data_IF_264767259768
#
_entry.id   IF_264767259768
#
_cell.length_a   1.000
_cell.length_b   1.000
_cell.length_c   1.000
_cell.angle_alpha   90.00
_cell.angle_beta   90.00
_cell.angle_gamma   90.00
#
_symmetry.space_group_name_H-M   'P 1'
#
loop_
_entity.id
_entity.type
_entity.pdbx_description
1 polymer ?
#
# COMPACT_ATOMS: atom_id res chain seq x y z
N UNK A 1 6.68 -20.77 6.59
CA UNK A 1 6.87 -20.13 5.83
C UNK A 1 7.94 -19.12 6.34
N UNK A 2 9.33 -19.33 5.40
CA UNK A 2 10.01 -18.26 5.75
C UNK A 2 10.27 -16.66 4.98
N UNK A 3 10.20 -15.55 5.75
CA UNK A 3 9.79 -14.71 5.56
C UNK A 3 11.08 -14.29 4.64
N UNK A 4 11.07 -13.65 3.34
CA UNK A 4 11.34 -12.62 2.35
C UNK A 4 12.07 -11.35 2.67
N UNK A 5 11.78 -10.79 3.82
CA UNK A 5 12.29 -9.31 3.86
C UNK A 5 11.90 -7.96 2.67
N UNK A 6 11.18 -8.63 2.17
CA UNK A 6 10.76 -7.65 0.99
C UNK A 6 9.01 -7.09 1.42
N UNK A 7 8.86 -5.90 0.65
CA UNK A 7 7.58 -5.25 1.01
C UNK A 7 7.54 -4.26 0.12
N UNK A 8 6.09 -4.11 -0.21
CA UNK A 8 5.66 -2.91 -1.15
C UNK A 8 4.52 -1.86 -1.26
N UNK A 9 4.31 -0.89 -1.86
CA UNK A 9 3.11 -0.46 -2.10
C UNK A 9 2.52 -0.41 -3.55
N UNK A 10 1.17 -0.49 -3.41
CA UNK A 10 0.11 -0.20 -4.91
C UNK A 10 0.87 1.47 -5.21
N UNK A 11 0.63 1.26 -6.43
CA UNK A 11 0.87 3.23 -6.75
C UNK A 11 0.11 2.98 -8.01
N UNK A 12 -0.22 4.38 -8.51
CA UNK A 12 -1.31 4.37 -10.03
C UNK A 12 -0.68 3.51 -10.97
N UNK A 13 -1.71 2.47 -11.25
CA UNK A 13 -1.54 1.43 -12.30
C UNK A 13 -0.05 0.86 -12.22
N UNK A 14 0.52 0.58 -10.75
CA UNK A 14 1.55 0.02 -10.49
C UNK A 14 1.86 -0.86 -9.19
N UNK A 15 2.76 -0.88 -9.18
CA UNK A 15 3.62 -1.15 -7.68
C UNK A 15 5.05 -0.94 -7.20
N UNK A 16 5.08 -0.10 -6.13
CA UNK A 16 6.73 -0.51 -5.62
C UNK A 16 6.71 -1.45 -4.67
N UNK A 17 7.84 -1.84 -4.74
CA UNK A 17 8.81 -2.87 -4.23
C UNK A 17 9.99 -2.40 -3.44
N UNK A 18 10.52 -2.97 -2.32
CA UNK A 18 11.04 -2.47 -1.34
C UNK A 18 12.03 -3.70 -1.10
N UNK A 19 13.88 -3.95 -0.92
CA UNK A 19 14.00 -5.19 -0.55
C UNK A 19 15.39 -4.13 -0.06
N UNK A 20 15.74 -3.98 1.48
CA UNK A 20 16.19 -3.23 2.02
C UNK A 20 16.65 -1.60 1.52
N UNK A 21 17.39 -1.39 1.12
CA UNK A 21 18.13 0.02 0.29
C UNK A 21 17.35 0.11 -1.16
N UNK A 22 17.51 -0.97 -1.98
CA UNK A 22 16.77 -1.12 -3.31
C UNK A 22 15.46 -1.06 -3.18
N UNK A 23 14.94 -0.11 -3.77
CA UNK A 23 13.54 -0.56 -4.56
C UNK A 23 13.37 -0.38 -6.13
N UNK A 24 12.11 -0.67 -6.38
CA UNK A 24 11.97 -0.95 -7.87
C UNK A 24 10.48 -0.29 -7.74
N UNK A 25 9.88 0.36 -9.37
CA UNK A 25 8.39 0.50 -9.14
C UNK A 25 7.98 0.28 -10.85
N UNK A 26 7.29 -0.83 -11.08
CA UNK A 26 6.94 -0.88 -11.98
C UNK A 26 5.60 -0.53 -12.28
N UNK A 27 4.85 0.08 -13.55
CA UNK A 27 4.17 0.70 -14.01
C UNK A 27 3.43 0.24 -15.34
N UNK A 28 2.60 0.33 -15.23
CA UNK A 28 1.35 0.00 -16.79
C UNK A 28 1.42 1.24 -17.18
N UNK A 29 1.91 1.59 -18.46
CA UNK A 29 1.59 2.44 -19.56
C UNK A 29 0.68 2.30 -20.22
N UNK A 30 -0.22 3.81 -20.48
CA UNK A 30 -1.32 3.65 -21.30
C UNK A 30 -1.18 3.10 -22.58
N UNK A 31 -0.06 3.11 -22.97
CA UNK A 31 0.61 2.06 -24.08
C UNK A 31 0.21 0.69 -24.17
N UNK A 32 -0.09 0.13 -22.92
CA UNK A 32 0.27 -1.24 -22.45
C UNK A 32 1.70 -1.54 -22.22
N UNK A 33 2.69 -1.15 -22.38
CA UNK A 33 3.72 -1.79 -21.91
C UNK A 33 4.39 -1.54 -20.59
N UNK A 34 5.03 -2.10 -19.53
CA UNK A 34 5.46 -2.22 -18.04
C UNK A 34 6.65 -1.29 -18.29
N UNK A 35 6.35 -0.12 -17.46
CA UNK A 35 7.77 0.77 -17.73
C UNK A 35 8.55 -0.06 -16.24
N UNK A 36 9.62 -0.05 -15.96
CA UNK A 36 10.06 -0.46 -14.28
C UNK A 36 11.59 0.54 -14.26
N UNK A 37 11.36 1.19 -12.97
CA UNK A 37 12.27 1.77 -12.37
C UNK A 37 13.28 1.48 -10.96
N UNK A 38 14.38 1.14 -11.12
CA UNK A 38 15.25 1.14 -9.96
C UNK A 38 16.07 1.85 -9.06
N UNK A 39 15.91 2.23 -7.83
CA UNK A 39 16.74 3.51 -7.15
C UNK A 39 16.80 3.21 -6.33
N UNK A 40 17.60 3.49 -5.06
CA UNK A 40 18.14 3.17 -4.05
C UNK A 40 17.61 4.55 -2.88
N UNK A 41 17.12 3.80 -1.41
CA UNK A 41 16.52 4.98 -0.95
C UNK A 41 17.08 4.43 0.59
N UNK A 42 18.15 5.43 1.02
CA UNK A 42 18.69 5.18 2.70
C UNK A 42 17.83 5.70 3.29
N UNK A 43 16.53 6.21 3.82
CA UNK A 43 15.92 6.61 4.50
C UNK A 43 16.53 8.36 4.94
N UNK A 44 15.44 8.98 5.70
CA UNK A 44 15.79 10.57 6.23
C UNK A 44 17.11 10.38 7.44
N UNK A 45 17.01 8.78 8.37
CA UNK A 45 18.24 9.36 8.95
C UNK A 45 19.09 8.33 8.76
N UNK A 46 19.25 7.60 7.68
CA UNK A 46 20.80 7.02 7.54
C UNK A 46 20.79 5.93 8.12
N UNK A 47 21.87 5.08 8.03
CA UNK A 47 22.60 4.35 9.10
C UNK A 47 23.18 4.81 10.69
N UNK A 48 22.38 5.90 10.99
CA UNK A 48 22.45 6.74 11.99
C UNK A 48 21.94 5.46 13.55
N UNK A 49 22.84 5.49 14.45
CA UNK A 49 22.71 4.55 15.85
C UNK A 49 20.99 4.68 16.63
N UNK A 50 20.99 6.51 16.60
CA UNK A 50 19.55 6.95 17.02
C UNK A 50 18.56 6.07 16.80
N UNK A 51 18.37 6.20 15.13
CA UNK A 51 17.15 5.62 14.18
C UNK A 51 16.96 4.40 14.27
N UNK A 52 17.96 3.21 15.47
CA UNK A 52 17.93 2.28 15.42
C UNK A 52 17.63 1.64 16.60
N UNK A 53 16.75 2.69 17.89
CA UNK A 53 16.28 2.65 18.79
C UNK A 53 14.59 2.13 18.75
N UNK A 54 13.96 1.13 19.86
CA UNK A 54 12.89 1.09 19.58
C UNK A 54 12.01 2.28 19.77
N UNK A 55 11.01 1.77 19.03
CA UNK A 55 10.11 3.20 19.01
C UNK A 55 10.01 4.25 17.95
N UNK A 56 11.85 4.93 18.02
CA UNK A 56 11.82 6.04 17.28
C UNK A 56 12.56 5.29 16.09
N UNK A 57 12.95 4.43 15.79
CA UNK A 57 12.98 3.54 14.46
C UNK A 57 11.62 3.14 13.54
N UNK A 58 10.53 2.75 14.74
CA UNK A 58 9.32 2.89 14.33
C UNK A 58 8.62 4.46 13.45
N UNK A 59 9.12 5.32 14.01
CA UNK A 59 8.63 6.67 13.90
C UNK A 59 9.29 7.37 12.69
N UNK A 60 10.87 6.89 12.07
CA UNK A 60 11.64 6.81 11.50
C UNK A 60 10.82 6.19 10.08
N UNK A 61 10.75 5.18 10.12
CA UNK A 61 10.41 4.14 9.28
C UNK A 61 8.93 4.23 8.53
N UNK A 62 8.00 4.81 9.55
CA UNK A 62 6.80 5.24 9.13
C UNK A 62 6.93 6.52 8.36
N UNK A 63 8.05 7.28 8.62
CA UNK A 63 7.81 8.74 7.72
C UNK A 63 8.77 9.00 6.41
N UNK A 64 9.94 8.16 6.85
CA UNK A 64 10.29 6.95 5.63
C UNK A 64 9.21 6.40 4.36
N UNK A 65 8.46 5.52 4.84
CA UNK A 65 7.53 5.13 4.16
C UNK A 65 6.55 6.18 3.54
N UNK A 66 6.22 7.09 4.31
CA UNK A 66 5.51 8.65 3.10
C UNK A 66 6.12 8.77 2.61
N UNK A 67 7.20 9.24 2.36
CA UNK A 67 8.58 10.18 1.54
C UNK A 67 8.42 9.44 0.53
N UNK A 68 9.09 7.83 0.46
CA UNK A 68 9.25 6.93 -0.46
C UNK A 68 7.67 7.26 -1.24
N UNK A 69 6.48 6.26 -0.44
CA UNK A 69 5.33 6.41 -0.95
C UNK A 69 4.69 7.93 -1.96
N UNK A 70 5.58 8.61 -1.68
CA UNK A 70 4.65 10.06 -2.34
C UNK A 70 5.61 10.27 -3.27
N UNK A 71 6.90 9.68 -3.38
CA UNK A 71 8.22 9.91 -4.55
C UNK A 71 7.51 8.77 -5.76
N UNK A 72 7.24 7.41 -5.23
CA UNK A 72 7.02 6.54 -6.08
C UNK A 72 5.36 7.09 -6.98
N UNK A 73 4.26 7.35 -6.17
CA UNK A 73 3.34 7.76 -6.45
C UNK A 73 2.88 8.88 -7.53
N UNK A 74 4.03 9.90 -7.03
CA UNK A 74 4.48 11.13 -7.83
C UNK A 74 4.45 10.56 -9.71
N UNK A 75 5.78 9.81 -9.44
CA UNK A 75 6.24 9.18 -10.60
C UNK A 75 5.22 8.27 -11.50
N UNK A 76 4.57 7.45 -10.64
CA UNK A 76 3.47 6.94 -11.40
C UNK A 76 2.24 7.70 -12.35
N UNK A 77 1.93 8.67 -11.77
CA UNK A 77 0.74 9.49 -11.62
C UNK A 77 1.38 10.25 -13.18
N UNK A 78 2.83 10.32 -13.29
CA UNK A 78 3.53 10.93 -14.53
C UNK A 78 3.09 10.87 -15.48
N UNK A 79 2.64 9.11 -15.80
CA UNK A 79 2.40 8.73 -17.23
C UNK A 79 1.26 8.64 -17.97
N UNK A 80 0.05 9.22 -16.90
CA UNK A 80 -0.98 9.88 -17.32
C UNK A 80 -1.28 10.95 -16.90
N UNK A 81 -0.95 12.21 -16.59
CA UNK A 81 -1.24 13.64 -16.59
C UNK A 81 -1.51 14.03 -18.19
N UNK A 82 -0.84 13.64 -19.07
CA UNK A 82 -1.41 13.59 -20.35
C UNK A 82 -2.57 13.44 -21.24
N UNK A 83 -3.46 12.24 -20.44
CA UNK A 83 -4.83 12.04 -20.44
C UNK A 83 -5.53 12.55 -19.92
N UNK A 84 -5.38 13.73 -18.77
CA UNK A 84 -6.14 13.87 -18.53
C UNK A 84 -5.93 15.83 -19.29
N UNK A 85 -6.87 15.77 -20.25
CA UNK A 85 -7.20 17.15 -21.07
C UNK A 85 -7.26 18.28 -20.08
N UNK A 86 -6.70 19.20 -19.91
CA UNK A 86 -6.01 20.38 -19.45
C UNK A 86 -7.48 20.98 -18.99
N UNK A 87 -8.16 20.37 -17.63
CA UNK A 87 -9.15 20.97 -17.16
C UNK A 87 -8.74 22.19 -16.69
N UNK A 88 -9.96 23.08 -17.29
CA UNK A 88 -9.51 24.61 -17.43
C UNK A 88 -9.86 24.89 -16.01
N UNK A 89 -9.12 25.66 -15.52
CA UNK A 89 -8.43 25.93 -14.75
C UNK A 89 -9.93 26.34 -13.69
N UNK A 90 -10.34 25.74 -12.78
CA UNK A 90 -10.92 26.50 -11.44
C UNK A 90 -11.17 27.75 -10.98
N UNK A 91 -12.39 28.47 -10.85
CA UNK A 91 -12.33 30.24 -10.80
C UNK A 91 -11.21 30.51 -9.77
N UNK A 92 -10.85 29.50 -8.43
CA UNK A 92 -10.04 29.63 -7.38
C UNK A 92 -8.69 29.31 -7.75
N UNK A 93 -8.46 28.60 -8.61
CA UNK A 93 -6.95 28.41 -9.80
C UNK A 93 -6.62 29.67 -10.38
N UNK A 94 -7.50 30.11 -11.28
CA UNK A 94 -7.07 31.59 -11.79
C UNK A 94 -7.35 32.55 -10.95
N UNK A 95 -7.87 32.47 -10.24
CA UNK A 95 -7.68 33.47 -8.68
C UNK A 95 -6.14 33.41 -7.84
N UNK A 96 -6.06 31.99 -7.74
CA UNK A 96 -4.39 32.42 -7.36
C UNK A 96 -3.39 32.24 -8.22
N UNK A 97 -3.54 31.67 -9.67
CA UNK A 97 -2.44 32.19 -10.87
C UNK A 97 -2.10 33.36 -10.83
N UNK A 98 -3.21 34.58 -10.40
CA UNK A 98 -2.85 35.88 -11.05
C UNK A 98 -2.64 35.84 -9.95
N UNK A 99 -2.81 35.57 -8.51
CA UNK A 99 -2.03 36.43 -7.29
C UNK A 99 -0.37 35.76 -7.26
N UNK A 100 0.04 34.60 -7.42
CA UNK A 100 1.08 34.17 -6.85
C UNK A 100 1.61 34.10 -8.33
N UNK A 101 1.37 34.07 -9.38
CA UNK A 101 2.19 33.84 -10.97
C UNK A 101 2.90 32.45 -10.91
N UNK A 102 4.15 32.26 -11.28
CA UNK A 102 4.92 30.70 -11.60
C UNK A 102 4.82 30.17 -10.28
N UNK A 103 4.82 30.29 -8.89
CA UNK A 103 4.78 30.11 -7.57
C UNK A 103 2.90 29.30 -7.45
N UNK A 104 2.04 29.75 -8.21
CA UNK A 104 0.48 29.18 -8.33
C UNK A 104 0.36 27.98 -7.87
N UNK A 105 1.02 27.11 -8.77
CA UNK A 105 1.00 25.62 -8.53
C UNK A 105 1.54 25.00 -7.15
N UNK A 106 2.53 25.38 -6.66
CA UNK A 106 3.00 25.14 -5.42
C UNK A 106 2.60 25.56 -3.93
N UNK A 107 1.34 26.65 -4.16
CA UNK A 107 0.79 27.15 -3.62
C UNK A 107 -0.59 26.44 -3.49
N UNK A 108 -1.20 26.05 -4.37
CA UNK A 108 -2.46 25.19 -4.82
C UNK A 108 -1.99 23.82 -4.02
N UNK A 109 -0.93 23.12 -4.70
CA UNK A 109 -0.62 21.89 -3.32
C UNK A 109 -0.08 22.45 -2.51
N UNK A 110 -0.05 23.11 -1.96
CA UNK A 110 0.11 23.65 -0.71
C UNK A 110 -1.25 23.54 0.03
N UNK A 111 -2.15 24.13 -0.48
CA UNK A 111 -3.38 24.33 0.34
C UNK A 111 -4.27 23.31 -0.20
N UNK A 112 -4.26 22.21 -0.83
CA UNK A 112 -5.24 21.66 -1.26
C UNK A 112 -4.13 20.28 0.28
N UNK A 113 -3.18 20.11 0.56
CA UNK A 113 -2.68 19.18 1.46
C UNK A 113 -3.08 19.73 2.86
N UNK A 114 -2.93 21.35 2.74
CA UNK A 114 -3.23 21.91 4.66
C UNK A 114 -4.79 21.80 4.80
N UNK A 115 -5.81 21.80 3.17
CA UNK A 115 -7.22 21.36 3.33
C UNK A 115 -7.49 20.19 3.98
N UNK A 116 -6.59 19.31 3.17
CA UNK A 116 -7.01 17.46 2.98
C UNK A 116 -6.72 17.36 4.75
N UNK A 117 -5.54 17.90 5.42
CA UNK A 117 -5.62 17.50 7.07
C UNK A 117 -6.46 18.00 7.60
N UNK A 118 -6.47 19.17 7.60
CA UNK A 118 -7.84 20.14 7.96
C UNK A 118 -8.94 18.96 8.11
N UNK A 119 -9.74 18.49 6.95
CA UNK A 119 -10.36 17.66 6.71
C UNK A 119 -10.24 16.48 7.24
N UNK A 120 -9.38 15.72 7.27
CA UNK A 120 -9.06 14.88 7.99
C UNK A 120 -8.97 14.98 9.20
N UNK A 121 -8.21 15.63 10.11
CA UNK A 121 -8.29 16.22 11.79
C UNK A 121 -10.16 16.71 12.50
N UNK A 122 -11.12 17.14 11.34
CA UNK A 122 -12.47 17.29 11.50
C UNK A 122 -13.10 16.02 11.63
N UNK A 123 -13.09 14.77 10.71
CA UNK A 123 -13.40 14.23 10.14
C UNK A 123 -13.06 12.77 11.20
N UNK A 124 -11.92 12.97 12.02
CA UNK A 124 -11.13 11.76 12.62
C UNK A 124 -11.00 11.95 14.27
N UNK A 125 -10.82 13.34 14.34
CA UNK A 125 -10.66 13.43 15.69
C UNK A 125 -11.77 14.33 16.21
N UNK A 126 -12.39 15.51 15.61
CA UNK A 126 -13.24 16.00 16.16
C UNK A 126 -14.74 15.36 16.32
N UNK A 127 -15.33 15.36 14.92
CA UNK A 127 -16.34 14.46 14.79
C UNK A 127 -16.92 13.31 15.80
N UNK A 128 -16.02 12.65 15.91
CA UNK A 128 -16.47 11.03 16.88
C UNK A 128 -15.95 11.91 18.29
N UNK A 129 -15.16 12.91 18.65
CA UNK A 129 -15.35 13.87 20.23
C UNK A 129 -16.83 14.16 20.14
N UNK A 130 -17.29 14.89 19.39
CA UNK A 130 -18.73 15.64 19.51
C UNK A 130 -19.84 14.47 19.77
N UNK A 131 -19.79 13.26 18.55
CA UNK A 131 -20.51 12.70 18.48
C UNK A 131 -20.74 11.70 19.92
N UNK A 132 -19.53 11.55 20.51
CA UNK A 132 -19.39 10.45 22.09
C UNK A 132 -19.88 11.94 23.01
N UNK A 133 -19.86 12.80 22.64
CA UNK A 133 -20.35 14.08 23.66
C UNK A 133 -21.83 13.91 23.92
N UNK A 134 -22.58 13.64 22.73
CA UNK A 134 -24.27 13.31 23.14
C UNK A 134 -24.59 12.39 24.07
N UNK A 135 -23.58 11.70 24.38
CA UNK A 135 -23.70 10.01 25.51
C UNK A 135 -23.11 10.80 26.91
N UNK A 136 -22.76 11.97 26.93
CA UNK A 136 -22.30 12.46 28.32
C UNK A 136 -23.66 12.40 29.19
N UNK A 137 -24.82 12.50 28.59
CA UNK A 137 -26.10 12.43 29.42
C UNK A 137 -26.13 10.93 30.07
N UNK A 138 -25.71 10.12 29.67
CA UNK A 138 -26.11 8.63 29.89
C UNK A 138 -24.75 8.19 30.36
N UNK A 139 -23.14 8.68 30.22
CA UNK A 139 -22.69 8.38 30.32
C UNK A 139 -21.45 8.74 31.76
N UNK A 140 -21.65 8.63 32.75
CA UNK A 140 -21.17 9.27 33.87
C UNK A 140 -19.52 9.15 34.12
N UNK A 141 -19.19 8.14 33.23
CA UNK A 141 -17.01 7.20 33.69
C UNK A 141 -16.89 8.31 32.08
N UNK A 142 -15.63 8.56 32.48
CA UNK A 142 -14.84 9.52 31.51
C UNK A 142 -13.76 8.08 30.88
N UNK A 143 -13.99 7.11 31.42
CA UNK A 143 -13.04 6.14 30.87
C UNK A 143 -14.19 5.37 30.01
N UNK A 144 -15.23 5.49 30.09
CA UNK A 144 -16.04 4.76 29.44
C UNK A 144 -16.74 5.42 28.18
N UNK A 145 -16.56 6.81 28.44
CA UNK A 145 -16.83 8.17 27.45
C UNK A 145 -15.72 8.13 26.16
N UNK A 146 -14.32 7.83 26.46
CA UNK A 146 -13.40 7.91 26.14
C UNK A 146 -13.12 5.76 24.70
N UNK A 147 -13.67 5.36 25.55
CA UNK A 147 -14.12 4.07 24.58
C UNK A 147 -14.92 4.14 23.57
N UNK A 148 -16.31 4.70 24.15
CA UNK A 148 -17.33 4.97 23.19
C UNK A 148 -16.83 6.13 22.06
N UNK A 149 -16.23 7.01 22.50
CA UNK A 149 -15.13 7.53 21.49
C UNK A 149 -14.42 7.31 20.27
N UNK A 150 -13.47 5.94 20.79
CA UNK A 150 -12.54 5.37 19.99
C UNK A 150 -13.58 4.26 19.32
N UNK A 151 -14.59 3.85 19.64
CA UNK A 151 -15.31 2.70 18.91
C UNK A 151 -15.94 3.45 17.50
N UNK A 152 -16.78 4.81 17.88
CA UNK A 152 -16.69 5.89 16.93
C UNK A 152 -16.47 6.21 16.29
N UNK A 153 -14.77 6.80 16.16
CA UNK A 153 -13.60 6.65 15.51
C UNK A 153 -13.50 5.79 14.24
N UNK A 154 -13.25 4.43 15.44
CA UNK A 154 -13.03 3.38 14.49
C UNK A 154 -14.16 3.02 13.56
N UNK A 155 -15.66 3.08 13.84
CA UNK A 155 -16.45 2.73 12.90
C UNK A 155 -16.60 3.89 11.76
N UNK A 156 -16.02 5.12 12.21
CA UNK A 156 -15.99 6.09 11.22
C UNK A 156 -15.17 5.83 9.75
N UNK A 157 -13.53 5.75 10.35
CA UNK A 157 -13.20 5.15 9.69
C UNK A 157 -13.37 3.54 8.72
N UNK A 158 -13.58 2.60 8.89
CA UNK A 158 -13.82 1.94 7.99
C UNK A 158 -15.49 1.98 7.42
N UNK A 159 -15.63 2.53 7.54
CA UNK A 159 -17.14 3.47 6.75
C UNK A 159 -16.36 4.38 5.42
N UNK A 160 -15.25 5.35 6.21
CA UNK A 160 -14.21 5.67 5.20
C UNK A 160 -13.90 4.67 4.16
N UNK A 161 -13.25 3.92 4.55
CA UNK A 161 -12.37 2.97 4.00
C UNK A 161 -13.20 2.51 2.73
N UNK A 162 -14.16 1.80 3.52
CA UNK A 162 -15.61 0.60 3.03
C UNK A 162 -16.33 1.74 1.46
N UNK A 163 -16.30 2.82 1.57
CA UNK A 163 -16.87 4.31 0.57
C UNK A 163 -15.91 4.44 -0.54
N UNK A 164 -14.24 4.53 0.17
CA UNK A 164 -13.56 4.84 -0.79
C UNK A 164 -13.43 3.57 -1.72
N UNK A 165 -13.54 2.73 -0.75
CA UNK A 165 -12.99 1.54 -1.80
C UNK A 165 -13.95 0.81 -2.64
N UNK A 166 -14.59 1.84 -2.79
CA UNK A 166 -16.28 1.22 -4.32
C UNK A 166 -15.78 2.49 -5.20
N UNK A 167 -15.05 3.63 -5.00
CA UNK A 167 -14.30 4.18 -6.21
C UNK A 167 -13.51 3.48 -7.09
N UNK A 168 -13.79 3.50 -8.55
CA UNK A 168 -13.37 2.89 -9.18
C UNK A 168 -11.58 3.18 -9.84
N UNK A 169 -10.77 4.15 -9.16
CA UNK A 169 -9.33 3.96 -9.18
C UNK A 169 -8.75 4.02 -8.09
N UNK A 170 -9.58 3.91 -6.90
CA UNK A 170 -9.03 3.14 -5.91
C UNK A 170 -9.27 1.42 -5.25
N UNK A 171 -10.07 1.51 -6.10
CA UNK A 171 -10.28 -0.36 -6.49
C UNK A 171 -9.24 -0.84 -7.15
N UNK A 172 -9.09 0.18 -8.61
CA UNK A 172 -8.05 -0.38 -9.18
C UNK A 172 -6.78 -0.61 -8.20
N UNK A 173 -6.34 0.87 -7.59
CA UNK A 173 -5.02 0.43 -6.44
C UNK A 173 -5.06 -0.90 -5.77
N UNK A 174 -5.96 -1.07 -5.37
CA UNK A 174 -6.52 -2.10 -4.70
C UNK A 174 -6.58 -3.34 -4.64
N UNK A 175 -6.59 -3.70 -6.16
CA UNK A 175 -6.01 -4.34 -7.40
C UNK A 175 -4.83 -4.84 -7.01
N UNK A 176 -4.43 -3.74 -7.68
CA UNK A 176 -2.38 -4.00 -7.08
C UNK A 176 -2.26 -4.68 -5.98
N UNK A 177 -2.53 -3.70 -4.92
CA UNK A 177 -2.05 -4.03 -3.61
C UNK A 177 -2.53 -5.17 -3.58
N UNK A 178 -3.46 -6.22 -4.09
CA UNK A 178 -3.93 -7.46 -4.12
C UNK A 178 -2.58 -8.32 -4.95
N UNK A 179 -2.09 -7.52 -5.63
CA UNK A 179 -1.25 -8.32 -6.62
C UNK A 179 0.39 -8.54 -5.96
N UNK A 180 0.51 -7.50 -5.57
CA UNK A 180 1.89 -7.39 -4.68
C UNK A 180 1.85 -8.56 -3.17
N UNK A 181 0.58 -8.58 -2.40
CA UNK A 181 0.45 -9.71 -1.42
C UNK A 181 0.20 -10.67 -2.15
N UNK A 182 -0.36 -11.36 -3.25
CA UNK A 182 0.01 -12.82 -4.14
C UNK A 182 1.49 -12.84 -4.22
N UNK A 183 2.61 -12.07 -5.15
CA UNK A 183 3.52 -12.17 -5.38
C UNK A 183 4.38 -12.66 -3.86
N UNK A 184 4.35 -11.95 -2.91
CA UNK A 184 5.33 -11.62 -1.63
C UNK A 184 4.50 -13.25 -1.43
N UNK A 185 3.22 -13.13 -1.36
CA UNK A 185 2.95 -14.78 -0.71
C UNK A 185 3.50 -16.09 -1.26
N UNK A 186 3.60 -15.85 -2.64
CA UNK A 186 3.82 -16.94 -3.90
C UNK A 186 5.46 -17.44 -3.63
N UNK A 187 6.62 -16.04 -3.19
CA UNK A 187 7.96 -16.86 -3.00
C UNK A 187 8.15 -17.00 -1.35
N UNK A 188 7.34 -16.56 -0.86
CA UNK A 188 7.35 -17.43 0.68
C UNK A 188 6.97 -18.78 0.94
N UNK A 189 5.64 -19.76 0.37
CA UNK A 189 5.83 -20.33 -0.05
C UNK A 189 6.39 -21.09 -0.91
N UNK A 190 7.81 -21.06 -1.38
CA UNK A 190 8.06 -22.15 -2.13
C UNK A 190 7.69 -22.01 -3.24
N UNK A 191 6.73 -21.39 -3.90
CA UNK A 191 6.65 -21.43 -5.68
C UNK A 191 7.17 -20.85 -6.49
N UNK A 192 7.62 -20.96 -7.10
CA UNK A 192 7.67 -20.39 -8.11
C UNK A 192 6.78 -19.15 -9.09
N UNK A 193 7.43 -17.73 -9.35
CA UNK A 193 6.73 -16.60 -9.31
C UNK A 193 6.38 -16.78 -10.53
N UNK A 194 5.58 -17.00 -10.94
CA UNK A 194 4.24 -16.78 -12.52
C UNK A 194 3.15 -16.62 -11.95
N UNK A 195 2.80 -15.81 -13.34
CA UNK A 195 1.58 -15.59 -13.22
C UNK A 195 0.28 -16.67 -12.54
N UNK A 196 0.33 -17.78 -13.17
CA UNK A 196 -0.67 -19.01 -12.61
C UNK A 196 -0.27 -19.24 -11.04
N UNK A 197 1.20 -18.92 -10.47
CA UNK A 197 1.03 -19.29 -8.97
C UNK A 197 0.67 -18.53 -7.98
N UNK A 198 1.26 -17.39 -8.98
CA UNK A 198 0.64 -15.84 -8.17
C UNK A 198 -1.11 -15.94 -7.92
N UNK A 199 -1.73 -16.00 -8.71
CA UNK A 199 -3.07 -15.76 -9.06
C UNK A 199 -3.57 -17.25 -8.11
N UNK A 200 -3.11 -18.10 -7.68
CA UNK A 200 -3.43 -19.18 -6.74
C UNK A 200 -3.00 -18.82 -4.79
N UNK A 201 -2.27 -17.69 -5.20
CA UNK A 201 -1.63 -17.06 -4.28
C UNK A 201 -2.47 -16.18 -2.95
N UNK A 202 -2.09 -16.14 -1.33
CA UNK A 202 -3.64 -15.46 -0.85
C UNK A 202 -2.99 -13.77 -1.55
N UNK A 203 -4.32 -13.07 -1.19
CA UNK A 203 -3.75 -11.58 -0.72
C UNK A 203 -4.03 -11.41 -0.22
N UNK A 204 -4.25 -12.08 1.23
CA UNK A 204 -3.86 -11.24 2.86
C UNK A 204 -2.24 -11.54 3.20
N UNK A 205 -2.04 -10.78 3.47
CA UNK A 205 -0.40 -10.61 3.92
C UNK A 205 -0.59 -10.58 5.71
N UNK A 206 0.41 -10.99 6.22
CA UNK A 206 0.62 -10.41 7.69
C UNK A 206 1.45 -9.06 8.19
N UNK A 207 2.51 -9.05 7.23
CA UNK A 207 2.76 -7.61 7.30
C UNK A 207 2.30 -6.69 6.48
N UNK A 208 1.41 -6.43 6.33
CA UNK A 208 0.96 -5.40 5.46
C UNK A 208 0.41 -3.74 6.13
N UNK A 209 1.05 -3.27 5.51
CA UNK A 209 0.50 -1.35 5.95
C UNK A 209 -0.78 -0.96 6.48
N UNK A 210 -1.72 -2.35 5.42
CA UNK A 210 -3.29 -1.61 6.08
C UNK A 210 -3.89 -2.10 7.56
N UNK A 211 -3.17 -3.27 8.30
CA UNK A 211 -2.90 -3.56 9.14
C UNK A 211 -2.97 -2.96 10.15
N UNK A 212 -1.23 -1.99 9.98
CA UNK A 212 -0.91 -1.32 10.52
C UNK A 212 -1.61 0.04 11.14
N UNK A 213 -2.45 0.60 10.08
CA UNK A 213 -3.25 1.37 10.46
C UNK A 213 -4.53 1.14 11.64
N UNK A 214 -5.04 -0.26 11.11
CA UNK A 214 -5.62 -0.80 12.39
C UNK A 214 -5.14 -1.17 13.58
N UNK A 215 -4.27 -0.96 13.85
CA UNK A 215 -3.24 -1.09 15.26
C UNK A 215 -2.82 0.43 15.58
N UNK A 216 -2.70 1.19 14.83
CA UNK A 216 -2.77 2.40 15.59
C UNK A 216 -3.39 2.71 15.64
N UNK A 217 -5.08 2.79 15.48
CA UNK A 217 -6.45 3.09 15.82
C UNK A 217 -6.17 1.64 17.23
N UNK A 218 -6.59 0.91 17.57
CA UNK A 218 -6.59 0.07 18.33
C UNK A 218 -5.95 0.97 19.47
N UNK A 219 -4.35 1.21 18.91
CA UNK A 219 -3.29 1.99 20.54
C UNK A 219 -4.22 3.15 20.69
N UNK A 220 -4.15 3.83 20.10
CA UNK A 220 -4.86 5.20 19.96
C UNK A 220 -5.72 4.96 21.08
N UNK A 221 -6.56 4.61 21.38
CA UNK A 221 -7.90 4.47 22.16
C UNK A 221 -7.16 4.14 23.09
N UNK A 222 -6.19 3.13 23.12
CA UNK A 222 -5.70 3.01 24.60
C UNK A 222 -4.89 3.97 25.32
N UNK A 223 -4.14 4.94 24.50
CA UNK A 223 -3.74 6.15 25.20
C UNK A 223 -4.18 6.99 25.23
N UNK A 224 -5.30 7.04 24.86
CA UNK A 224 -6.37 8.32 25.11
C UNK A 224 -7.65 8.08 26.29
N UNK A 225 -7.48 6.90 26.25
CA UNK A 225 -8.10 6.19 28.23
C UNK A 225 -6.94 7.11 28.95
N UNK A 226 -6.15 7.07 28.96
CA UNK A 226 -5.05 7.54 30.12
C UNK A 226 -4.98 8.80 30.24
N UNK A 227 -4.06 9.34 28.54
CA UNK A 227 -4.26 11.03 28.18
C UNK A 227 -5.84 11.83 28.37
N UNK A 228 -5.70 12.35 29.26
CA UNK A 228 -7.13 13.42 30.00
C UNK A 228 -6.69 14.68 29.94
N UNK A 229 -7.43 15.53 28.98
CA UNK A 229 -7.43 16.83 28.48
C UNK A 229 -8.44 17.13 28.45
N UNK A 230 -8.50 18.46 29.70
CA UNK A 230 -10.10 19.34 29.64
C UNK A 230 -10.28 19.99 28.66
N UNK A 231 -9.28 20.97 27.91
CA UNK A 231 -9.38 22.24 26.62
C UNK A 231 -9.52 21.17 25.86
N UNK A 232 -10.76 21.16 24.57
CA UNK A 232 -10.87 20.61 23.28
C UNK A 232 -9.75 20.90 22.14
N UNK A 233 -9.18 22.54 22.34
CA UNK A 233 -7.88 22.34 21.45
C UNK A 233 -6.61 21.91 22.23
N UNK A 234 -6.40 21.73 23.68
CA UNK A 234 -5.13 21.64 24.17
C UNK A 234 -5.72 20.06 23.60
N UNK A 235 -6.73 19.18 23.60
CA UNK A 235 -6.66 17.64 23.59
C UNK A 235 -6.19 16.99 21.79
N UNK A 236 -6.60 18.35 20.83
CA UNK A 236 -6.45 17.94 19.47
C UNK A 236 -4.65 17.99 19.38
N UNK A 237 -4.13 19.32 20.14
CA UNK A 237 -2.76 19.29 19.82
C UNK A 237 -2.03 18.43 20.43
N UNK A 238 -2.74 17.60 21.99
CA UNK A 238 -1.74 16.56 22.30
C UNK A 238 -2.32 15.09 21.57
N UNK A 239 -3.37 15.27 21.07
CA UNK A 239 -3.41 13.56 20.09
C UNK A 239 -2.39 14.16 18.82
N UNK A 240 -2.45 14.84 18.13
CA UNK A 240 -1.59 15.46 17.20
C UNK A 240 0.42 14.85 16.75
N UNK A 241 0.36 15.19 18.47
CA UNK A 241 1.83 15.44 18.90
C UNK A 241 2.17 13.66 19.37
N UNK A 242 1.04 12.87 19.60
CA UNK A 242 0.94 11.34 19.92
C UNK A 242 0.77 10.75 18.78
N UNK A 243 0.42 11.45 17.41
CA UNK A 243 1.05 10.56 16.22
C UNK A 243 2.06 9.66 15.60
N UNK A 244 3.05 10.49 16.19
CA UNK A 244 4.28 9.67 16.32
C UNK A 244 5.08 8.73 17.06
N UNK A 245 4.35 9.02 17.97
CA UNK A 245 4.42 7.41 19.32
C UNK A 245 4.12 6.79 19.05
N UNK A 246 2.35 6.84 18.98
CA UNK A 246 1.87 5.99 18.86
C UNK A 246 1.90 5.23 17.62
N UNK A 247 2.75 5.45 16.43
CA UNK A 247 3.07 4.73 15.16
C UNK A 247 4.11 4.07 15.33
N UNK A 248 5.25 4.64 16.41
CA UNK A 248 6.57 3.82 16.81
C UNK A 248 5.73 2.85 17.67
N UNK A 249 5.10 2.69 18.73
CA UNK A 249 4.26 1.58 19.23
C UNK A 249 3.90 0.55 18.39
N UNK A 250 2.52 1.12 17.19
CA UNK A 250 2.17 -0.19 16.59
C UNK A 250 3.36 -1.11 15.64
N UNK A 251 4.45 0.06 15.33
CA UNK A 251 5.66 -0.51 14.15
C UNK A 251 6.08 -1.58 15.23
N UNK A 252 6.37 -1.43 16.09
CA UNK A 252 7.06 -2.41 17.27
C UNK A 252 6.14 -3.72 17.76
N UNK A 253 5.02 -3.20 17.80
CA UNK A 253 3.26 -4.65 18.03
C UNK A 253 3.69 -5.28 16.53
N UNK A 254 3.33 -4.60 15.54
CA UNK A 254 3.75 -5.62 13.89
C UNK A 254 4.99 -6.11 14.14
N UNK A 255 6.36 -5.91 14.43
CA UNK A 255 7.28 -6.22 14.16
C UNK A 255 7.27 -7.59 14.98
N UNK A 256 7.09 -7.56 16.30
CA UNK A 256 6.84 -8.54 17.28
C UNK A 256 5.70 -9.85 16.62
N UNK A 257 5.07 -9.42 16.48
CA UNK A 257 3.32 -9.79 15.87
C UNK A 257 4.10 -10.88 14.07
N UNK A 258 4.93 -9.84 13.39
CA UNK A 258 5.58 -10.75 12.53
C UNK A 258 6.49 -12.06 12.63
N UNK A 259 6.92 -11.43 13.78
CA UNK A 259 8.15 -12.79 14.31
C UNK A 259 8.08 -13.80 14.97
N UNK A 260 6.47 -13.62 15.75
CA UNK A 260 6.36 -14.76 16.62
C UNK A 260 5.02 -15.45 16.17
N UNK A 261 5.08 -16.69 15.96
CA UNK A 261 3.98 -17.97 15.66
C UNK A 261 2.86 -18.26 16.76
N UNK A 262 2.73 -17.66 17.54
CA UNK A 262 2.38 -17.76 19.00
C UNK A 262 0.46 -17.14 18.70
N UNK A 263 -0.61 -17.96 19.40
CA UNK A 263 -2.03 -18.09 19.20
C UNK A 263 -1.88 -16.40 19.33
N UNK A 264 -1.91 -16.17 20.90
CA UNK A 264 -2.21 -14.60 21.41
C UNK A 264 -2.06 -13.45 19.86
N UNK A 265 -0.85 -13.77 19.27
CA UNK A 265 -0.37 -12.62 18.44
C UNK A 265 -1.13 -13.37 16.76
N UNK A 266 -1.36 -14.04 16.83
CA UNK A 266 -2.39 -14.90 15.73
C UNK A 266 -3.61 -14.19 15.74
N UNK A 267 -4.55 -14.34 16.96
CA UNK A 267 -5.29 -13.43 16.88
C UNK A 267 -5.56 -11.88 17.00
N UNK A 268 -4.33 -11.34 17.54
CA UNK A 268 -4.38 -9.91 17.67
C UNK A 268 -4.21 -9.27 16.34
N UNK A 269 -3.47 -10.49 15.20
CA UNK A 269 -3.57 -9.91 13.45
C UNK A 269 -4.92 -10.19 12.94
N UNK A 270 -6.16 -10.62 13.61
CA UNK A 270 -7.28 -10.76 12.85
C UNK A 270 -7.86 -10.03 12.39
N UNK A 271 -8.03 -8.61 13.32
CA UNK A 271 -8.76 -7.47 12.89
C UNK A 271 -8.11 -6.67 11.77
N UNK A 272 -6.51 -7.18 11.67
CA UNK A 272 -5.68 -6.55 10.71
C UNK A 272 -5.96 -7.03 9.26
N UNK A 273 -6.26 -8.27 9.57
CA UNK A 273 -6.38 -9.34 7.86
C UNK A 273 -7.56 -8.77 7.67
N UNK A 274 -9.04 -8.22 8.63
CA UNK A 274 -10.38 -7.81 8.63
C UNK A 274 -10.03 -6.48 7.44
N UNK A 275 -9.02 -6.06 7.64
CA UNK A 275 -8.96 -4.53 7.31
C UNK A 275 -8.76 -4.93 5.55
N UNK A 276 -7.94 -5.88 5.56
CA UNK A 276 -7.31 -6.24 4.08
C UNK A 276 -8.58 -6.43 2.92
N UNK A 277 -9.63 -7.51 3.65
CA UNK A 277 -10.77 -7.59 3.11
C UNK A 277 -11.26 -6.09 2.64
N UNK A 278 -11.50 -4.77 2.83
CA UNK A 278 -11.72 -3.72 2.27
C UNK A 278 -10.40 -3.02 1.53
N UNK A 279 -9.13 -3.34 1.54
CA UNK A 279 -8.53 -2.65 1.02
C UNK A 279 -7.20 -3.17 0.19
N UNK A 280 -7.28 -4.58 -0.31
CA UNK A 280 -6.79 -6.06 -1.14
C UNK A 280 -8.44 -6.20 -1.94
N UNK A 281 -8.23 -6.35 -3.15
CA UNK A 281 -9.10 -6.70 -4.19
C UNK A 281 -8.56 -8.20 -4.72
N UNK A 282 -9.17 -8.60 -5.62
CA UNK A 282 -8.40 -9.52 -6.87
C UNK A 282 -7.88 -8.87 -8.04
N UNK A 283 -6.39 -8.90 -7.93
CA UNK A 283 -5.65 -8.53 -9.50
C UNK A 283 -6.45 -9.57 -10.40
N UNK A 284 -6.43 -8.86 -11.46
CA UNK A 284 -6.79 -9.18 -12.91
C UNK A 284 -4.55 -9.64 -13.24
N UNK A 285 -4.91 -10.55 -14.86
CA UNK A 285 -3.61 -11.28 -14.85
C UNK A 285 -2.45 -9.61 -15.03
N UNK A 286 -2.45 -8.98 -16.08
CA UNK A 286 -1.84 -7.99 -15.98
C UNK A 286 -1.05 -7.38 -15.81
N UNK A 287 -2.13 -6.99 -13.86
CA UNK A 287 -1.87 -6.52 -12.66
C UNK A 287 -0.73 -7.01 -11.89
N UNK A 288 -0.91 -8.81 -12.34
CA UNK A 288 -0.03 -9.69 -11.65
C UNK A 288 1.48 -9.69 -12.37
N UNK A 289 1.37 -9.29 -13.91
CA UNK A 289 2.90 -9.29 -14.33
C UNK A 289 3.70 -8.41 -14.06
N UNK A 290 2.83 -6.86 -13.49
CA UNK A 290 3.25 -5.67 -13.37
C UNK A 290 4.32 -5.99 -11.82
N UNK A 291 3.21 -7.06 -10.84
CA UNK A 291 3.76 -7.09 -10.03
C UNK A 291 5.01 -7.81 -9.60
N UNK A 292 5.03 -9.03 -10.83
CA UNK A 292 6.29 -9.77 -11.31
C UNK A 292 7.67 -8.97 -11.10
N UNK A 293 7.36 -8.07 -12.21
CA UNK A 293 8.35 -7.16 -12.94
C UNK A 293 9.11 -6.51 -11.90
N UNK A 294 8.23 -5.90 -10.99
CA UNK A 294 8.68 -4.88 -10.03
C UNK A 294 9.34 -5.88 -9.01
N UNK A 295 8.84 -7.26 -8.29
CA UNK A 295 10.06 -8.23 -7.73
C UNK A 295 11.03 -8.36 -8.35
N UNK A 296 11.08 -8.47 -9.62
CA UNK A 296 12.50 -9.75 -10.20
C UNK A 296 13.54 -8.20 -10.31
N UNK A 297 13.02 -7.08 -10.05
CA UNK A 297 14.15 -6.11 -10.13
C UNK A 297 14.55 -5.81 -9.38
N UNK A 298 14.29 -6.04 -8.17
CA UNK A 298 14.90 -5.89 -7.23
C UNK A 298 15.06 -6.86 -5.83
N UNK A 299 14.83 -8.29 -6.28
CA UNK A 299 14.59 -9.16 -5.37
C UNK A 299 14.99 -10.51 -6.28
N UNK A 300 15.60 -11.29 -5.94
CA UNK A 300 16.08 -12.57 -6.47
C UNK A 300 15.24 -13.94 -6.00
N UNK A 301 14.46 -14.16 -6.00
CA UNK A 301 13.51 -15.23 -5.74
C UNK A 301 13.66 -16.65 -5.61
N UNK A 302 14.27 -16.89 -6.63
CA UNK A 302 15.18 -17.92 -7.44
C UNK A 302 16.24 -18.55 -5.98
N UNK A 303 17.21 -17.62 -5.65
CA UNK A 303 18.34 -17.84 -4.93
C UNK A 303 17.70 -17.60 -3.31
N UNK A 304 16.92 -16.69 -2.93
CA UNK A 304 15.39 -17.18 -1.75
C UNK A 304 15.18 -18.24 -1.74
N UNK A 305 15.08 -19.14 -3.05
CA UNK A 305 14.26 -20.40 -2.48
C UNK A 305 15.16 -21.45 -2.63
N UNK A 306 16.54 -20.97 -2.86
CA UNK A 306 17.93 -21.97 -2.88
C UNK A 306 17.42 -22.49 -4.42
N UNK A 307 16.87 -22.60 -5.51
CA UNK A 307 16.62 -22.85 -6.94
C UNK A 307 18.07 -22.51 -7.40
N UNK A 308 18.78 -23.27 -8.10
CA UNK A 308 20.02 -22.77 -8.66
C UNK A 308 19.30 -22.25 -9.98
N UNK A 309 20.16 -20.86 -10.74
CA UNK A 309 20.05 -20.48 -11.72
C UNK A 309 19.74 -21.86 -13.15
N UNK A 310 18.42 -22.00 -13.27
CA UNK A 310 18.71 -22.35 -14.57
C UNK A 310 19.42 -21.80 -15.92
N UNK A 311 20.89 -22.01 -16.26
CA UNK A 311 21.41 -22.31 -17.25
C UNK A 311 20.12 -21.36 -18.30
N UNK A 312 20.77 -20.21 -19.08
CA UNK A 312 19.90 -20.18 -20.39
C UNK A 312 19.70 -21.29 -21.16
N UNK A 313 18.41 -22.47 -21.30
CA UNK A 313 18.18 -22.90 -22.19
C UNK A 313 18.62 -22.31 -23.74
N UNK A 314 20.02 -22.81 -24.37
CA UNK A 314 20.75 -22.73 -25.20
C UNK A 314 19.84 -22.69 -26.35
N UNK A 315 18.98 -21.65 -26.89
CA UNK A 315 18.25 -21.37 -27.84
C UNK A 315 19.22 -21.58 -29.25
N UNK A 316 19.04 -22.84 -29.95
CA UNK A 316 19.53 -22.67 -30.92
C UNK A 316 19.03 -21.74 -31.76
N UNK A 317 20.53 -20.61 -32.25
CA UNK A 317 19.98 -19.70 -33.47
C UNK A 317 19.68 -20.23 -34.53
N UNK A 318 18.39 -19.65 -34.71
CA UNK A 318 17.95 -19.76 -36.22
C UNK A 318 18.86 -19.04 -36.95
N UNK A 319 19.47 -19.80 -37.88
CA UNK A 319 20.55 -19.52 -38.53
C UNK A 319 18.88 -18.78 -39.86
N UNK A 320 19.66 -17.65 -40.02
CA UNK A 320 18.68 -17.09 -41.12
C UNK A 320 18.88 -17.59 -42.65
N UNK A 321 18.62 -18.65 -42.57
CA UNK A 321 18.53 -18.97 -44.18
C UNK A 321 17.78 -20.07 -44.59
N UNK A 322 17.14 -20.46 -44.59
CA UNK A 322 16.26 -21.28 -45.91
C UNK A 322 15.08 -21.10 -46.06
N UNK A 323 14.35 -20.48 -46.98
CA UNK A 323 12.91 -20.64 -46.75
C UNK A 323 12.08 -22.11 -48.32
N UNK A 324 11.95 -23.13 -47.11
CA UNK A 324 11.40 -24.47 -48.13
C UNK A 324 10.02 -24.43 -47.44
N UNK A 325 8.71 -23.25 -47.97
CA UNK A 325 8.05 -23.51 -47.32
C UNK A 325 7.09 -25.33 -48.13
N UNK A 326 6.93 -26.38 -47.60
CA UNK A 326 5.77 -27.55 -48.41
C UNK A 326 5.00 -26.22 -48.68
N UNK A 327 4.19 -26.60 -49.58
CA UNK A 327 2.22 -26.86 -50.18
C UNK A 327 1.56 -27.38 -49.25
N UNK A 328 0.68 -26.81 -48.97
CA UNK A 328 -0.16 -27.72 -47.80
C UNK A 328 -0.87 -28.83 -48.74
N UNK A 329 -0.36 -30.05 -48.53
CA UNK A 329 -1.22 -31.02 -49.00
C UNK A 329 -2.67 -31.19 -48.10
N UNK A 330 -3.32 -31.78 -49.15
CA UNK A 330 -4.72 -31.38 -48.89
C UNK A 330 -4.88 -32.79 -48.11
N UNK A 331 -5.76 -32.45 -46.52
CA UNK A 331 -6.52 -33.01 -45.62
C UNK A 331 -7.77 -33.34 -45.63
N UNK A 332 -7.66 -34.78 -46.22
CA UNK A 332 -9.26 -35.41 -46.52
C UNK A 332 -9.73 -35.62 -44.94
N UNK A 333 -10.73 -35.30 -45.67
CA UNK A 333 -12.44 -35.37 -44.68
C UNK A 333 -12.37 -36.33 -43.61
N UNK A 334 -12.18 -36.53 -42.02
CA UNK A 334 -12.64 -37.17 -41.34
C UNK A 334 -14.08 -37.62 -41.02
N UNK A 335 -14.67 -38.04 -41.53
CA UNK A 335 -15.99 -38.47 -40.85
C UNK A 335 -16.58 -38.93 -39.73
N UNK A 336 -17.03 -37.76 -39.46
CA UNK A 336 -17.61 -38.03 -37.52
C UNK A 336 -18.86 -39.13 -37.73
N UNK A 337 -18.59 -40.76 -37.33
CA UNK A 337 -19.54 -41.29 -37.21
C UNK A 337 -18.75 -42.77 -36.85
N UNK A 338 -18.15 -42.50 -35.66
CA UNK A 338 -18.01 -43.44 -35.11
C UNK A 338 -16.86 -43.02 -33.64
N UNK A 339 -17.58 -42.64 -32.63
CA UNK A 339 -17.49 -42.50 -30.94
C UNK A 339 -18.63 -42.67 -30.30
#
# INVERSE_FOLDING_TARGET
MKPSGIGGQAVLEGIMMKNKSQYSVAVRRPDGEIEVKTDEYVGIAGDKAWAKLPLIRGMVNFIDSMILGMKTLSWSASFYEDEEEEAKPGKFEKFLLKLFGEKAEKVVMGATVAFSVIMAVLIFMLLPYFLSGLFRKFIVSNTLLAIVEGCIRMGIFILYVALISSMKDIRRTYMYHGAEHKCINCIERGRALSVRNVRKSSRYHARCGTSFLFIVMVISIIFFIFIRVESPVARVIVRVLLVPVIAGVAYEFIRLAGRSNNIVMRILSLPGKGMQMLTTKEPDDDMIEVAIAAVEAVFDWRAFQGLKEEEPLDMPKLESGQTDVPEPEELDEIKIEDL
#
